data_IF_613803931011
#
_entry.id   IF_613803931011
#
_cell.length_a   1.000
_cell.length_b   1.000
_cell.length_c   1.000
_cell.angle_alpha   90.00
_cell.angle_beta   90.00
_cell.angle_gamma   90.00
#
_symmetry.space_group_name_H-M   'P 1'
#
loop_
_entity.id
_entity.type
_entity.pdbx_description
1 polymer ?
#
# COMPACT_ATOMS: atom_id res chain seq x y z
N UNK A 1 -11.14 -1.14 9.17
CA UNK A 1 -9.77 -0.90 9.54
C UNK A 1 -9.80 0.50 9.90
N UNK A 2 -9.17 1.70 8.88
CA UNK A 2 -9.60 3.16 8.57
C UNK A 2 -10.42 3.75 9.19
N UNK A 3 -11.86 3.45 9.24
CA UNK A 3 -13.49 4.03 9.48
C UNK A 3 -13.03 3.83 11.01
N UNK A 4 -12.32 2.62 11.81
CA UNK A 4 -11.89 2.72 13.52
C UNK A 4 -11.00 2.72 14.13
N UNK A 5 -10.41 4.19 13.10
CA UNK A 5 -9.15 4.86 13.46
C UNK A 5 -8.08 4.47 13.76
N UNK A 6 -7.54 2.93 12.72
CA UNK A 6 -6.46 2.05 12.82
C UNK A 6 -5.75 2.02 11.71
N UNK A 7 -4.64 1.72 11.69
CA UNK A 7 -4.04 1.49 10.44
C UNK A 7 -3.36 0.00 10.32
N UNK A 8 -3.13 -0.22 8.90
CA UNK A 8 -2.61 -1.82 8.78
C UNK A 8 -1.22 -2.09 9.00
N UNK A 9 -0.17 -1.32 8.52
CA UNK A 9 1.21 -1.49 8.53
C UNK A 9 1.79 -2.55 7.73
N UNK A 10 1.26 -3.37 7.59
CA UNK A 10 1.56 -4.33 6.65
C UNK A 10 0.55 -4.92 5.62
N UNK A 11 -0.02 -4.08 4.93
CA UNK A 11 -0.67 -4.31 4.10
C UNK A 11 0.31 -4.55 2.52
N UNK A 12 -0.18 -6.06 2.54
CA UNK A 12 0.18 -6.48 0.46
C UNK A 12 -0.46 -7.34 0.55
N UNK A 13 -0.60 -7.73 -0.77
CA UNK A 13 -1.24 -9.04 -1.57
C UNK A 13 -1.28 -10.28 -0.30
N UNK A 14 -0.54 -10.76 0.02
CA UNK A 14 0.11 -11.84 1.31
C UNK A 14 -1.00 -11.99 2.25
N UNK A 15 -1.28 -10.53 2.91
CA UNK A 15 -2.57 -10.45 3.54
C UNK A 15 -4.13 -10.26 3.19
N UNK A 16 -3.87 -10.70 1.66
CA UNK A 16 -5.32 -10.58 1.26
C UNK A 16 -5.75 -12.00 1.35
N UNK A 17 -6.84 -12.78 1.88
CA UNK A 17 -7.02 -14.08 1.65
C UNK A 17 -8.27 -13.94 1.16
N UNK A 18 -8.81 -15.43 0.38
CA UNK A 18 -9.67 -15.71 -0.17
C UNK A 18 -10.48 -16.49 1.14
N UNK A 19 -11.96 -16.34 1.28
CA UNK A 19 -13.11 -17.06 2.05
C UNK A 19 -14.33 -17.18 1.60
N UNK A 20 -14.22 -18.90 1.29
CA UNK A 20 -14.79 -19.85 0.88
C UNK A 20 -16.37 -19.82 1.59
N UNK A 21 -16.11 -19.61 2.87
CA UNK A 21 -17.38 -19.45 3.60
C UNK A 21 -18.25 -18.25 3.91
N UNK A 22 -17.69 -17.10 3.01
CA UNK A 22 -18.25 -15.45 3.09
C UNK A 22 -18.74 -15.54 1.42
N UNK A 23 -19.06 -16.26 0.62
CA UNK A 23 -19.28 -16.06 -0.61
C UNK A 23 -18.17 -16.03 -1.53
N UNK A 24 -17.37 -16.09 -1.35
CA UNK A 24 -15.89 -16.42 -1.58
C UNK A 24 -15.34 -14.63 -1.97
N UNK A 25 -15.64 -14.26 -0.71
CA UNK A 25 -15.12 -12.41 -0.59
C UNK A 25 -13.99 -12.57 -0.03
N UNK A 26 -12.79 -11.75 -0.17
CA UNK A 26 -11.56 -11.33 -0.12
C UNK A 26 -11.69 -10.39 0.99
N UNK A 27 -10.99 -10.75 2.18
CA UNK A 27 -10.41 -10.19 3.23
C UNK A 27 -9.19 -10.01 3.91
N UNK A 28 -8.80 -8.82 4.43
CA UNK A 28 -8.06 -8.46 4.79
C UNK A 28 -7.57 -8.91 6.47
N UNK A 29 -6.41 -10.16 6.13
CA UNK A 29 -5.70 -10.64 7.33
C UNK A 29 -4.69 -10.10 8.12
N UNK A 30 -4.08 -10.70 8.81
CA UNK A 30 -2.43 -10.09 9.38
C UNK A 30 -3.06 -9.05 10.03
N UNK A 31 -3.85 -8.56 11.52
CA UNK A 31 -3.78 -7.30 12.09
C UNK A 31 -2.23 -7.49 13.12
N UNK A 32 -1.67 -8.32 13.12
CA UNK A 32 -0.79 -8.41 14.36
C UNK A 32 0.31 -7.32 14.22
N UNK A 33 0.77 -6.48 13.56
CA UNK A 33 1.45 -5.26 13.01
C UNK A 33 0.25 -4.30 13.28
N UNK A 34 -1.12 -4.25 13.16
CA UNK A 34 -2.04 -2.93 13.15
C UNK A 34 -1.78 -2.30 14.67
N UNK A 35 -2.19 -1.02 14.48
CA UNK A 35 -2.64 0.00 15.94
C UNK A 35 -2.85 0.90 15.22
N UNK A 36 -3.97 2.07 16.52
CA UNK A 36 -4.41 3.55 16.14
C UNK A 36 -3.76 4.35 15.35
N UNK A 37 -4.36 4.94 14.86
CA UNK A 37 -3.62 5.66 13.56
C UNK A 37 -2.82 6.95 14.69
N UNK A 38 -3.34 7.19 15.85
CA UNK A 38 -2.93 8.63 16.77
C UNK A 38 -2.01 7.93 17.47
N UNK A 39 -1.31 6.59 17.67
CA UNK A 39 -0.33 6.05 18.43
C UNK A 39 1.10 7.08 18.45
N UNK A 40 1.32 7.59 20.13
CA UNK A 40 2.51 8.19 19.66
C UNK A 40 4.00 7.48 20.08
N UNK A 41 3.62 6.19 20.15
CA UNK A 41 4.52 5.34 20.87
C UNK A 41 5.77 5.23 19.57
N UNK A 42 6.91 6.15 19.91
CA UNK A 42 7.96 6.25 18.60
C UNK A 42 8.78 4.61 18.69
N UNK A 43 7.85 3.19 18.42
CA UNK A 43 8.23 1.95 17.81
C UNK A 43 8.35 2.61 15.74
N UNK A 44 9.72 3.07 15.46
CA UNK A 44 9.98 3.46 14.25
C UNK A 44 10.64 2.02 13.80
N UNK A 45 10.73 0.97 13.55
CA UNK A 45 10.77 -0.04 13.54
C UNK A 45 9.98 -0.18 11.88
N UNK A 46 10.97 -0.37 11.06
CA UNK A 46 9.95 -0.56 9.54
C UNK A 46 9.94 -2.37 9.49
N UNK A 47 8.50 -2.37 9.40
CA UNK A 47 7.71 -3.58 9.03
C UNK A 47 7.22 -3.77 7.75
N UNK A 48 7.19 -5.04 7.20
CA UNK A 48 6.03 -4.89 6.03
C UNK A 48 7.57 -5.45 4.50
N UNK A 49 6.89 -5.54 3.92
CA UNK A 49 7.32 -6.18 2.16
C UNK A 49 7.50 -4.67 1.22
N UNK A 50 8.98 -4.56 1.25
CA UNK A 50 9.42 -3.24 0.55
C UNK A 50 8.73 -2.77 -0.39
N UNK A 51 8.54 -2.98 -1.39
CA UNK A 51 7.63 -2.41 -2.85
C UNK A 51 6.28 -1.65 -2.04
N UNK A 52 5.55 -2.23 -1.05
CA UNK A 52 4.01 -1.70 -0.30
C UNK A 52 4.40 -1.20 0.50
N UNK A 53 5.86 -0.34 1.15
CA UNK A 53 5.70 0.60 2.03
C UNK A 53 6.29 1.68 1.40
N UNK A 54 5.36 2.27 1.64
CA UNK A 54 5.65 3.71 1.69
C UNK A 54 6.55 4.98 1.82
N UNK A 55 6.96 5.55 0.96
CA UNK A 55 8.67 6.00 1.06
C UNK A 55 8.70 7.00 1.96
N UNK A 56 7.86 7.52 2.56
CA UNK A 56 8.10 8.19 3.66
C UNK A 56 8.15 7.35 5.20
N UNK A 57 8.34 6.64 5.19
CA UNK A 57 8.47 5.62 6.18
C UNK A 57 10.04 5.08 6.47
N UNK A 58 10.27 5.00 4.69
CA UNK A 58 11.98 5.17 4.78
C UNK A 58 12.48 6.24 5.25
N UNK A 59 11.82 6.92 5.31
CA UNK A 59 12.73 8.46 5.61
C UNK A 59 12.44 9.10 6.99
N UNK A 60 12.34 7.98 8.26
CA UNK A 60 11.67 8.32 9.39
C UNK A 60 10.17 8.85 9.71
N UNK A 61 9.38 8.73 8.45
CA UNK A 61 8.23 9.27 9.04
C UNK A 61 7.35 8.30 9.80
N UNK A 62 5.69 8.25 10.00
CA UNK A 62 5.26 7.05 10.77
C UNK A 62 4.19 6.62 9.55
N UNK A 63 4.21 5.70 10.18
CA UNK A 63 2.70 5.25 9.36
C UNK A 63 1.33 5.37 10.02
N UNK A 64 0.39 5.65 8.39
CA UNK A 64 -0.91 6.56 8.55
C UNK A 64 -1.79 5.80 8.06
N UNK A 65 -3.04 6.47 7.80
CA UNK A 65 -3.52 6.10 6.83
C UNK A 65 -3.20 5.75 5.59
N UNK A 66 -2.97 7.15 4.88
CA UNK A 66 -2.31 7.36 3.63
C UNK A 66 -0.71 6.19 3.36
N UNK A 67 -0.09 6.12 4.42
CA UNK A 67 1.19 5.33 4.13
C UNK A 67 0.04 3.77 4.09
N UNK A 68 -1.29 3.53 4.30
CA UNK A 68 -1.89 1.86 3.79
C UNK A 68 -2.50 2.43 2.22
N UNK A 69 -3.06 3.57 2.10
CA UNK A 69 -3.53 3.45 0.81
C UNK A 69 -2.69 3.67 -0.31
N UNK A 70 -0.97 4.07 0.37
CA UNK A 70 0.14 3.35 -0.70
C UNK A 70 0.50 2.37 -0.90
N UNK A 71 0.44 1.36 -0.03
CA UNK A 71 0.40 -0.25 -0.47
C UNK A 71 -0.80 -0.71 -1.20
N UNK A 72 -2.21 -0.24 -0.75
CA UNK A 72 -3.11 -0.32 -2.22
C UNK A 72 -2.66 -0.25 -3.08
N UNK A 73 -2.26 1.15 -3.46
CA UNK A 73 -1.84 1.34 -4.76
C UNK A 73 -1.04 -0.05 -5.53
N UNK A 74 0.09 -0.01 -4.30
CA UNK A 74 0.67 -1.20 -5.40
C UNK A 74 0.03 -2.66 -5.82
N UNK A 75 -1.02 -2.71 -4.48
CA UNK A 75 -2.04 -4.06 -4.79
C UNK A 75 -2.74 -3.86 -5.97
N UNK A 76 -2.88 -2.47 -6.26
CA UNK A 76 -3.72 -2.64 -7.71
C UNK A 76 -2.80 -2.34 -8.77
N UNK A 77 -1.78 -2.25 -8.76
CA UNK A 77 -0.56 -2.09 -9.72
C UNK A 77 -0.58 -3.83 -9.46
N UNK A 78 0.00 -4.69 -8.91
CA UNK A 78 -0.17 -6.13 -8.85
C UNK A 78 -1.30 -6.74 -9.43
N UNK A 79 -2.50 -6.35 -9.58
CA UNK A 79 -4.09 -6.66 -10.23
C UNK A 79 -3.94 -6.49 -11.54
N UNK A 80 -3.55 -5.79 -11.82
CA UNK A 80 -3.22 -5.28 -13.55
C UNK A 80 -1.96 -6.04 -14.08
N UNK A 81 -0.80 -6.51 -13.52
CA UNK A 81 0.20 -6.33 -13.92
C UNK A 81 0.43 -8.27 -13.94
N UNK A 82 -0.59 -8.53 -12.87
CA UNK A 82 -0.60 -10.43 -12.73
C UNK A 82 0.82 -10.80 -12.23
N UNK A 83 1.66 -10.13 -11.99
CA UNK A 83 3.18 -10.44 -11.08
C UNK A 83 3.36 -9.66 -9.91
N UNK A 84 4.45 -9.82 -9.32
CA UNK A 84 4.77 -9.01 -7.92
C UNK A 84 5.44 -7.72 -8.23
N UNK A 85 5.54 -6.70 -7.72
CA UNK A 85 6.11 -5.14 -7.85
C UNK A 85 7.82 -5.77 -7.84
N UNK A 86 8.51 -5.30 -8.86
CA UNK A 86 9.66 -5.37 -8.99
C UNK A 86 10.13 -7.17 -8.55
N UNK A 87 9.54 -7.75 -9.52
CA UNK A 87 9.62 -8.93 -9.08
C UNK A 87 11.46 -9.74 -10.05
N UNK A 88 12.01 -8.90 -10.75
CA UNK A 88 13.41 -9.05 -11.31
C UNK A 88 14.44 -8.02 -10.43
N UNK A 89 14.14 -7.85 -9.43
CA UNK A 89 14.99 -7.04 -9.17
C UNK A 89 15.34 -7.04 -7.19
N UNK A 90 16.47 -6.99 -6.66
CA UNK A 90 16.57 -7.61 -5.48
C UNK A 90 15.88 -6.67 -4.12
N UNK A 91 14.96 -7.43 -3.40
CA UNK A 91 14.24 -6.58 -2.37
C UNK A 91 15.73 -6.42 -1.44
N UNK A 92 16.37 -4.94 -1.62
CA UNK A 92 17.29 -4.70 -1.00
C UNK A 92 17.69 -3.38 -0.39
N UNK A 93 18.74 -2.67 0.17
CA UNK A 93 18.73 -1.38 0.32
C UNK A 93 18.68 -0.66 -0.85
N UNK A 94 19.09 -1.10 -1.89
CA UNK A 94 18.99 -0.10 -3.31
C UNK A 94 17.97 -0.32 -3.86
N UNK A 95 17.29 -1.17 -3.72
CA UNK A 95 15.22 -0.77 -3.92
C UNK A 95 15.27 -0.02 -2.89
N UNK A 96 15.01 0.70 -1.64
CA UNK A 96 14.71 1.33 -0.94
C UNK A 96 15.15 2.33 -1.01
N UNK A 97 16.60 3.07 -1.51
CA UNK A 97 16.91 4.13 -2.55
C UNK A 97 16.15 4.69 -3.52
N UNK A 98 15.78 3.64 -4.32
CA UNK A 98 14.90 3.83 -5.59
C UNK A 98 13.73 4.15 -5.40
N UNK A 99 13.24 3.92 -4.32
CA UNK A 99 11.89 4.32 -4.01
C UNK A 99 11.62 5.53 -3.43
N UNK A 100 12.19 5.70 -2.84
CA UNK A 100 12.53 7.29 -1.45
C UNK A 100 12.67 8.33 -3.42
N UNK A 101 13.74 8.11 -4.31
CA UNK A 101 13.88 8.87 -5.70
C UNK A 101 12.88 8.33 -6.09
N UNK A 102 11.80 7.93 -5.87
CA UNK A 102 10.71 7.73 -6.76
C UNK A 102 10.42 7.12 -7.92
N UNK A 103 11.27 6.05 -7.85
CA UNK A 103 11.08 4.66 -8.46
C UNK A 103 9.25 4.05 -7.99
N UNK A 104 8.58 3.65 -9.18
CA UNK A 104 6.98 2.89 -9.00
C UNK A 104 7.69 1.63 -10.36
N UNK A 105 6.42 0.49 -9.93
CA UNK A 105 6.20 0.04 -11.23
C UNK A 105 5.62 0.59 -11.91
N UNK A 106 5.79 0.37 -13.34
CA UNK A 106 5.54 0.79 -14.38
C UNK A 106 3.69 0.52 -15.09
N UNK A 107 3.16 1.62 -14.95
CA UNK A 107 1.73 1.39 -15.27
C UNK A 107 1.80 0.90 -16.85
N UNK A 108 1.26 0.08 -17.46
CA UNK A 108 0.86 -0.53 -18.66
C UNK A 108 0.09 -0.60 -19.24
N UNK A 109 -0.24 0.05 -20.47
CA UNK A 109 -1.33 0.92 -21.54
C UNK A 109 -2.44 0.22 -21.95
N UNK A 110 -2.50 -1.17 -21.17
CA UNK A 110 -3.71 -2.13 -21.28
C UNK A 110 -4.52 -1.65 -19.85
N UNK A 111 -3.92 -0.61 -18.70
CA UNK A 111 -4.40 -0.45 -17.35
C UNK A 111 -5.75 0.52 -18.11
N UNK A 112 -7.20 0.27 -17.09
CA UNK A 112 -8.21 1.19 -17.48
C UNK A 112 -7.41 2.93 -17.22
N UNK A 113 -8.09 3.86 -18.02
CA UNK A 113 -7.40 5.09 -17.48
C UNK A 113 -7.74 5.48 -16.25
N UNK A 114 -9.61 5.18 -15.90
CA UNK A 114 -9.70 5.55 -14.38
C UNK A 114 -9.18 4.38 -13.40
N UNK A 115 -8.40 3.18 -13.85
CA UNK A 115 -7.66 2.66 -12.71
C UNK A 115 -6.67 2.99 -12.80
N UNK A 116 -5.81 3.48 -13.51
CA UNK A 116 -4.44 4.13 -13.88
C UNK A 116 -4.55 5.54 -13.18
N UNK A 117 -5.41 6.36 -12.99
CA UNK A 117 -5.33 7.96 -12.69
C UNK A 117 -5.67 7.52 -10.66
N UNK A 118 -6.19 6.58 -10.56
CA UNK A 118 -6.65 6.24 -9.14
C UNK A 118 -5.20 5.70 -8.61
N UNK A 119 -4.58 4.87 -9.20
CA UNK A 119 -3.11 4.10 -8.77
C UNK A 119 -2.22 5.14 -8.59
N UNK A 120 -2.17 6.12 -9.67
CA UNK A 120 -0.96 7.14 -10.00
C UNK A 120 -1.82 7.85 -8.36
N UNK A 121 -2.34 8.48 -8.26
CA UNK A 121 -2.94 9.29 -6.49
C UNK A 121 -2.72 8.21 -5.45
N UNK A 122 -3.02 7.29 -5.33
CA UNK A 122 -2.73 6.59 -4.53
C UNK A 122 -0.78 6.21 -4.46
N UNK A 123 -0.20 6.29 -5.43
CA UNK A 123 1.42 6.23 -5.23
C UNK A 123 2.20 7.68 -5.02
N UNK A 124 0.80 8.80 -5.15
CA UNK A 124 2.05 9.96 -4.70
C UNK A 124 3.13 10.33 -3.54
N UNK A 125 4.21 10.62 -3.90
CA UNK A 125 5.04 10.97 -3.42
C UNK A 125 4.71 11.51 -1.65
N UNK A 126 3.47 12.52 -1.89
CA UNK A 126 3.13 13.29 -1.05
C UNK A 126 1.66 12.45 -0.09
N UNK A 127 2.24 12.11 0.82
CA UNK A 127 1.57 11.11 1.57
C UNK A 127 -0.30 12.04 1.94
N UNK A 128 -0.19 13.28 2.41
CA UNK A 128 -1.59 14.11 1.97
C UNK A 128 -2.42 14.53 0.87
N UNK A 129 -1.79 14.11 -0.55
CA UNK A 129 -2.60 14.26 -1.86
C UNK A 129 -2.93 12.50 -2.49
N UNK A 130 -2.41 12.30 -0.92
CA UNK A 130 -3.23 10.17 -1.80
C UNK A 130 -4.75 10.42 -1.33
N UNK A 131 -5.41 9.81 -1.69
CA UNK A 131 -7.43 9.44 -1.37
C UNK A 131 -7.30 9.11 0.07
N UNK A 132 -8.27 9.44 0.81
CA UNK A 132 -8.88 8.61 1.73
C UNK A 132 -9.23 7.44 1.34
N UNK A 133 -9.36 6.39 2.25
CA UNK A 133 -10.41 5.06 1.76
C UNK A 133 -12.03 5.32 1.54
N UNK A 134 -12.52 6.14 1.98
CA UNK A 134 -13.75 6.99 1.82
C UNK A 134 -13.72 7.61 -0.20
N UNK A 135 -12.86 8.26 -0.39
CA UNK A 135 -12.79 9.00 -1.73
C UNK A 135 -12.62 7.66 -2.61
N UNK A 136 -11.59 6.63 -2.13
CA UNK A 136 -10.82 5.91 -3.21
C UNK A 136 -12.13 4.46 -3.48
N UNK A 137 -12.85 4.26 -2.45
CA UNK A 137 -14.33 3.88 -2.91
C UNK A 137 -15.15 4.03 -3.34
N UNK A 138 -15.48 5.42 -4.04
CA UNK A 138 -16.37 6.45 -4.77
C UNK A 138 -15.99 6.27 -6.16
N UNK A 139 -14.47 5.68 -6.61
CA UNK A 139 -13.69 5.95 -7.74
C UNK A 139 -13.97 4.60 -8.44
N UNK A 140 -13.99 3.51 -7.94
CA UNK A 140 -14.18 2.18 -8.22
C UNK A 140 -15.58 1.67 -8.32
#
# INVERSE_FOLDING_TARGET
IHDNNFIHRDLHSGNILLSNQLHESWIIGDLGLSQPAENTSLNNEIYGVIPYIAPEIFKGGKFSKESDIYSLGIIMWELTAGCKPFADVEHNVNLIYEIIDGKRPEITNDTPECFANLMKQCLNPDPSKRPNIREFSKTI
#
